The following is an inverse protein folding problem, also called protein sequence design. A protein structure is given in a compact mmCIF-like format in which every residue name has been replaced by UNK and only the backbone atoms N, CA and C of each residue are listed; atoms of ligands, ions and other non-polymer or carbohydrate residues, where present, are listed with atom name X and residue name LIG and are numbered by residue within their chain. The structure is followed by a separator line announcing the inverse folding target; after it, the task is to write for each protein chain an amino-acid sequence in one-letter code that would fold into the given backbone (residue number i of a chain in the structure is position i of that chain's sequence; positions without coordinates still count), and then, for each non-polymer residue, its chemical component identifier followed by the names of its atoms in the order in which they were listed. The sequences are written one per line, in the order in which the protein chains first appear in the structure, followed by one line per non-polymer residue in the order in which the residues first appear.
data_IF_189355155255
#
_entry.id   IF_189355155255
#
_cell.length_a   1.000
_cell.length_b   1.000
_cell.length_c   1.000
_cell.angle_alpha   90.00
_cell.angle_beta   90.00
_cell.angle_gamma   90.00
#
_symmetry.space_group_name_H-M   'P 1'
#
loop_
_entity.id
_entity.type
_entity.pdbx_description
1 polymer ?
#
# COMPACT_ATOMS: atom_id res chain seq x y z
N UNK A 1 -17.04 2.68 -12.34
CA UNK A 1 -15.37 3.06 -11.91
C UNK A 1 -15.28 3.26 -10.47
N UNK A 2 -14.38 2.10 -10.26
CA UNK A 2 -13.92 2.05 -8.77
C UNK A 2 -12.78 3.42 -8.49
N UNK A 3 -13.84 3.63 -7.42
CA UNK A 3 -12.50 5.12 -6.38
C UNK A 3 -11.01 4.88 -6.37
N UNK A 4 -10.43 5.44 -6.59
CA UNK A 4 -8.98 5.41 -6.74
C UNK A 4 -8.12 4.59 -5.42
N UNK A 5 -8.46 5.00 -4.25
CA UNK A 5 -8.49 4.47 -3.06
C UNK A 5 -9.04 3.67 -2.50
N UNK A 6 -10.09 2.72 -3.31
CA UNK A 6 -11.13 1.40 -3.41
C UNK A 6 -9.87 0.33 -4.06
N UNK A 7 -9.77 0.92 -4.99
CA UNK A 7 -8.45 0.31 -6.09
C UNK A 7 -7.20 0.09 -5.28
N UNK A 8 -6.39 1.08 -4.78
CA UNK A 8 -5.18 1.23 -4.01
C UNK A 8 -5.23 -0.03 -3.08
N UNK A 9 -6.36 0.14 -2.36
CA UNK A 9 -6.30 -0.91 -1.19
C UNK A 9 -6.43 -2.59 -1.55
N UNK A 10 -7.38 -2.87 -2.77
CA UNK A 10 -7.24 -4.25 -3.25
C UNK A 10 -5.85 -4.45 -3.88
N UNK A 11 -5.10 -3.60 -3.64
CA UNK A 11 -3.39 -3.60 -5.05
C UNK A 11 -2.64 -3.94 -3.45
N UNK A 12 -2.71 -3.10 -2.30
CA UNK A 12 -1.72 -2.93 -1.53
C UNK A 12 -2.63 -4.81 -0.81
N UNK A 13 -3.36 -5.26 -0.43
CA UNK A 13 -4.14 -6.83 0.07
C UNK A 13 -3.26 -7.68 -1.57
N UNK A 14 -3.55 -7.55 -2.62
CA UNK A 14 -3.63 -8.24 -3.71
C UNK A 14 -1.57 -9.07 -3.40
N UNK A 15 -0.56 -7.67 -3.70
CA UNK A 15 0.66 -7.71 -3.48
C UNK A 15 1.33 -8.40 -2.41
N UNK A 16 1.04 -8.97 -1.45
CA UNK A 16 1.30 -10.00 0.21
C UNK A 16 2.13 -8.53 -0.02
N UNK A 17 1.30 -7.46 0.60
CA UNK A 17 2.08 -6.57 1.77
C UNK A 17 2.95 -6.82 2.94
N UNK A 18 2.16 -8.26 3.20
CA UNK A 18 1.99 -8.80 4.82
C UNK A 18 3.57 -9.78 4.54
N UNK A 19 3.76 -10.00 3.61
CA UNK A 19 5.17 -10.62 3.07
C UNK A 19 6.40 -9.48 3.30
N UNK A 20 6.35 -8.45 2.98
CA UNK A 20 7.11 -7.72 2.94
C UNK A 20 7.74 -7.72 4.29
N UNK A 21 9.48 -7.56 4.07
CA UNK A 21 10.25 -7.58 5.56
C UNK A 21 9.79 -5.68 5.70
N UNK A 22 9.52 -5.10 6.85
CA UNK A 22 9.17 -3.72 6.87
C UNK A 22 10.31 -2.60 7.05
N UNK A 23 11.44 -3.44 6.59
CA UNK A 23 12.97 -2.28 7.08
C UNK A 23 13.60 -2.04 5.77
N UNK A 24 12.98 -2.47 4.44
CA UNK A 24 13.66 -2.43 2.80
C UNK A 24 12.67 -1.63 2.11
N UNK A 25 13.25 0.15 2.44
CA UNK A 25 12.76 1.37 1.73
C UNK A 25 13.03 0.76 0.34
N UNK A 26 14.08 0.08 0.10
CA UNK A 26 14.19 0.15 -1.48
C UNK A 26 13.21 -1.08 -2.30
N UNK A 27 12.21 -1.93 -1.66
CA UNK A 27 11.46 -2.64 -1.88
C UNK A 27 10.27 -1.35 -2.09
N UNK A 28 10.12 -0.92 -1.17
CA UNK A 28 8.77 0.09 -1.05
C UNK A 28 8.91 0.76 -2.72
N UNK A 29 10.25 1.17 -3.22
CA UNK A 29 10.27 2.12 -3.54
C UNK A 29 9.97 1.27 -5.36
N UNK A 30 10.26 0.07 -5.41
CA UNK A 30 9.81 -0.87 -6.12
C UNK A 30 8.43 -1.08 -6.73
N UNK A 31 7.74 -1.41 -5.35
CA UNK A 31 6.26 -1.22 -5.78
C UNK A 31 5.54 -0.36 -5.95
N UNK A 32 6.18 1.11 -5.43
CA UNK A 32 5.72 2.16 -5.50
C UNK A 32 5.65 2.54 -7.24
N UNK A 33 6.84 2.15 -7.67
CA UNK A 33 6.44 1.68 -9.23
C UNK A 33 5.79 0.98 -9.91
N UNK A 34 5.98 -0.10 -9.02
CA UNK A 34 4.86 -0.90 -9.93
C UNK A 34 3.45 -0.93 -9.85
N UNK A 35 3.10 -0.02 -8.51
CA UNK A 35 1.30 0.42 -8.69
C UNK A 35 1.39 1.47 -9.52
N UNK A 36 2.54 2.36 -9.29
CA UNK A 36 2.25 3.54 -10.57
C UNK A 36 2.05 3.25 -11.83
N UNK A 37 2.80 2.02 -12.17
CA UNK A 37 2.07 1.20 -13.81
C UNK A 37 1.04 0.58 -13.67
N UNK A 38 0.76 -0.02 -12.91
CA UNK A 38 -0.73 -0.39 -12.56
C UNK A 38 -1.73 0.60 -12.54
N UNK A 39 -1.82 1.78 -12.02
CA UNK A 39 -2.47 2.50 -12.29
C UNK A 39 -3.16 3.37 -13.37
N UNK A 40 -1.96 3.79 -14.34
CA UNK A 40 -1.40 4.16 -15.43
C UNK A 40 -2.05 2.90 -16.31
N UNK A 41 -1.95 1.64 -16.49
CA UNK A 41 -2.93 0.83 -17.20
C UNK A 41 -4.07 0.23 -16.74
N UNK A 42 -4.80 0.89 -15.35
CA UNK A 42 -5.98 0.93 -15.51
C UNK A 42 -7.01 2.49 -15.48
N UNK A 43 -6.22 3.45 -16.05
CA UNK A 43 -6.52 4.37 -16.83
C UNK A 43 -7.04 5.09 -15.62
N UNK A 44 -5.81 5.33 -14.40
CA UNK A 44 -6.03 6.73 -13.64
C UNK A 44 -4.53 7.44 -14.19
N UNK A 45 -5.01 8.75 -13.44
CA UNK A 45 -3.83 9.37 -13.74
C UNK A 45 -3.02 9.29 -12.73
N UNK A 46 -1.38 9.67 -12.98
CA UNK A 46 -0.77 9.54 -11.76
C UNK A 46 -0.63 10.56 -10.98
N UNK A 47 -1.30 11.53 -11.19
CA UNK A 47 -1.68 13.37 -10.05
C UNK A 47 -2.78 12.76 -9.27
N UNK A 48 -3.55 11.79 -9.49
CA UNK A 48 -4.78 11.27 -8.66
C UNK A 48 -4.25 10.21 -7.65
N UNK A 49 -3.69 9.29 -8.01
CA UNK A 49 -2.80 8.38 -7.13
C UNK A 49 -1.91 9.24 -6.61
N UNK A 50 -0.93 9.75 -6.56
CA UNK A 50 0.11 11.05 -6.08
C UNK A 50 -0.92 11.52 -4.81
N UNK A 51 -2.79 12.41 -5.45
CA UNK A 51 -2.67 12.84 -4.20
C UNK A 51 -3.78 11.62 -3.32
N UNK A 52 -3.79 10.72 -3.52
CA UNK A 52 -4.39 9.42 -2.41
C UNK A 52 -3.69 9.11 -1.67
N UNK A 53 -2.14 8.94 -2.41
CA UNK A 53 -0.76 8.37 -1.31
C UNK A 53 -0.50 9.49 -0.75
N UNK A 54 -1.42 11.28 -0.86
CA UNK A 54 -0.48 12.20 0.17
C UNK A 54 0.63 12.65 -0.77
N UNK A 55 0.98 12.28 -1.57
CA UNK A 55 2.36 12.76 -2.42
C UNK A 55 3.51 11.80 -2.59
N UNK A 56 3.39 11.06 -1.70
CA UNK A 56 4.50 10.34 -1.72
C UNK A 56 3.96 8.69 -1.64
N UNK A 57 4.02 7.56 -2.75
CA UNK A 57 3.51 6.68 -3.26
C UNK A 57 4.33 5.90 -2.05
N UNK A 58 5.47 5.37 -2.27
CA UNK A 58 6.20 4.50 -1.45
C UNK A 58 5.86 4.92 -0.02
N UNK A 59 6.11 6.15 0.25
CA UNK A 59 6.21 6.58 1.96
C UNK A 59 4.50 5.94 2.49
N UNK A 60 3.61 6.84 1.63
CA UNK A 60 2.47 5.56 2.01
C UNK A 60 2.10 4.06 2.02
N UNK A 61 2.61 3.60 1.07
CA UNK A 61 3.23 2.43 1.09
C UNK A 61 3.96 1.76 2.17
N UNK A 62 4.76 2.21 2.80
CA UNK A 62 5.39 2.15 4.33
C UNK A 62 5.04 1.86 5.18
N UNK A 63 4.09 3.54 5.16
CA UNK A 63 3.13 3.86 6.29
C UNK A 63 1.80 2.39 6.81
N UNK A 64 1.11 2.22 5.29
CA UNK A 64 0.24 1.57 5.48
C UNK A 64 0.85 -0.62 5.84
N UNK A 65 1.69 -0.88 5.28
CA UNK A 65 2.71 -1.87 5.60
C UNK A 65 2.59 -2.16 7.41
N UNK A 66 3.38 -0.60 7.87
CA UNK A 66 3.49 -0.52 9.15
C UNK A 66 1.84 -0.74 9.94
N UNK A 67 1.29 -0.22 9.23
CA UNK A 67 -0.14 0.19 10.01
C UNK A 67 -0.72 -1.77 10.14
N UNK A 68 -0.73 -2.03 9.02
CA UNK A 68 -1.03 -3.60 8.80
C UNK A 68 -0.60 -4.69 9.95
N UNK A 69 1.31 -4.37 9.75
CA UNK A 69 2.04 -5.28 10.81
C UNK A 69 1.76 -5.70 12.08
N UNK A 70 1.63 -3.84 12.58
CA UNK A 70 1.10 -3.63 14.11
C UNK A 70 -0.19 -4.01 14.37
N UNK A 71 -1.32 -4.01 13.30
CA UNK A 71 -2.63 -5.00 13.61
C UNK A 71 -1.93 -6.45 13.78
N UNK A 72 -1.39 -7.12 13.07
CA UNK A 72 -1.24 -8.97 12.94
C UNK A 72 -0.17 -8.24 14.32
N UNK A 73 0.78 -7.71 14.88
CA UNK A 73 1.32 -8.24 16.43
C UNK A 73 0.51 -7.63 17.27
N UNK A 74 -0.70 -7.60 17.62
CA UNK A 74 -1.18 -7.29 18.82
C UNK A 74 -1.77 -8.31 18.85
N UNK A 75 -1.72 -9.15 19.95
CA UNK A 75 -2.24 -10.46 20.19
C UNK A 75 -3.98 -10.04 20.92
N UNK A 76 -5.36 -10.48 20.38
CA UNK A 76 -6.24 -10.23 21.06
C UNK A 76 -6.19 -10.15 22.26
N UNK A 77 -6.34 -9.66 22.94
CA UNK A 77 -6.68 -9.93 24.37
C UNK A 77 -7.66 -10.62 24.90
N UNK A 78 -7.10 -12.01 24.93
CA UNK A 78 -7.74 -13.28 25.85
C UNK A 78 -8.84 -12.27 26.46
N UNK A 79 -10.29 -12.52 25.60
CA UNK A 79 -11.34 -12.42 27.06
C UNK A 79 -11.80 -13.83 27.99
N UNK A 80 -10.91 -13.90 28.73
CA UNK A 80 -11.24 -14.57 29.80
C UNK A 80 -11.11 -14.59 31.36
#
# INVERSE_FOLDING_TARGET
MMIIDDWLEDRIYEHRFNELESSDAAEFAMLGGIIRAQAVAAGYRIEVLESACGGDIPAYLLAQHSAMVQRLKKPQPAMA
#
